data_IF_155781122481
#
_entry.id   IF_155781122481
#
_cell.length_a   1.000
_cell.length_b   1.000
_cell.length_c   1.000
_cell.angle_alpha   90.00
_cell.angle_beta   90.00
_cell.angle_gamma   90.00
#
_symmetry.space_group_name_H-M   'P 1'
#
loop_
_entity.id
_entity.type
_entity.pdbx_description
1 polymer ?
#
# COMPACT_ATOMS: atom_id res chain seq x y z
N UNK A 1 36.74 -20.79 1.96
CA UNK A 1 35.70 -20.16 1.46
C UNK A 1 34.65 -20.57 1.45
N UNK A 2 34.13 -20.58 3.03
CA UNK A 2 32.66 -21.16 3.07
C UNK A 2 31.63 -20.10 3.92
N UNK A 3 32.39 -18.73 3.60
CA UNK A 3 31.28 -17.63 4.80
C UNK A 3 30.21 -17.13 3.45
N UNK A 4 29.89 -17.14 2.67
CA UNK A 4 29.38 -16.87 1.64
C UNK A 4 27.92 -17.10 1.40
N UNK A 5 27.92 -18.38 1.86
CA UNK A 5 26.08 -19.12 1.78
C UNK A 5 25.64 -18.81 2.87
N UNK A 6 26.37 -18.81 3.77
CA UNK A 6 25.57 -18.17 5.42
C UNK A 6 24.75 -17.56 5.43
N UNK A 7 25.30 -16.38 4.63
CA UNK A 7 24.45 -14.74 4.53
C UNK A 7 23.73 -14.91 3.57
N UNK A 8 23.21 -15.33 2.45
CA UNK A 8 22.37 -15.71 1.99
C UNK A 8 20.91 -15.75 2.71
N UNK A 9 21.53 -17.24 3.41
CA UNK A 9 20.24 -17.73 4.03
C UNK A 9 19.88 -16.77 4.91
N UNK A 10 20.51 -15.80 6.06
CA UNK A 10 19.91 -15.07 6.81
C UNK A 10 18.61 -13.73 6.23
N UNK A 11 19.32 -13.48 5.08
CA UNK A 11 18.36 -12.67 4.34
C UNK A 11 16.75 -13.24 4.13
N UNK A 12 16.75 -14.30 3.70
CA UNK A 12 15.99 -15.37 3.44
C UNK A 12 14.86 -15.24 4.97
N UNK A 13 15.37 -15.87 5.64
CA UNK A 13 15.19 -15.76 7.22
C UNK A 13 14.22 -14.37 7.66
N UNK A 14 15.00 -13.42 7.38
CA UNK A 14 14.50 -12.22 7.85
C UNK A 14 13.16 -11.48 7.44
N UNK A 15 12.95 -12.20 5.89
CA UNK A 15 11.99 -11.45 4.95
C UNK A 15 11.07 -12.53 5.59
N UNK A 16 10.61 -13.95 5.91
CA UNK A 16 9.89 -15.15 6.51
C UNK A 16 9.60 -14.15 8.12
N UNK A 17 10.78 -13.89 8.82
CA UNK A 17 10.25 -13.18 10.55
C UNK A 17 9.42 -12.39 10.12
N UNK A 18 9.41 -11.27 8.98
CA UNK A 18 8.53 -9.65 9.04
C UNK A 18 7.42 -10.22 8.41
N UNK A 19 7.44 -10.76 7.45
CA UNK A 19 5.79 -11.04 6.81
C UNK A 19 4.83 -11.95 8.04
N UNK A 20 5.47 -13.00 8.93
CA UNK A 20 4.83 -13.68 9.71
C UNK A 20 4.58 -13.05 10.86
N UNK A 21 5.21 -11.76 11.18
CA UNK A 21 4.73 -10.92 12.51
C UNK A 21 3.45 -10.10 12.12
N UNK A 22 3.50 -9.54 11.22
CA UNK A 22 2.33 -8.80 10.37
C UNK A 22 0.73 -9.70 10.62
N UNK A 23 1.18 -10.96 9.99
CA UNK A 23 -0.27 -11.60 10.84
C UNK A 23 -0.57 -12.27 11.54
N UNK A 24 0.07 -12.85 12.70
CA UNK A 24 0.19 -12.77 13.92
C UNK A 24 -0.40 -12.23 15.24
N UNK A 25 0.02 -10.80 15.36
CA UNK A 25 -0.83 -9.57 15.98
C UNK A 25 0.10 -10.04 17.09
N UNK A 26 1.21 -10.17 17.48
CA UNK A 26 1.96 -9.91 18.47
C UNK A 26 1.84 -11.78 19.79
N UNK A 27 0.93 -12.49 19.54
CA UNK A 27 0.14 -13.26 20.24
C UNK A 27 0.88 -14.69 20.71
N UNK A 28 1.91 -14.90 19.67
CA UNK A 28 2.74 -15.97 20.00
C UNK A 28 4.50 -15.60 18.60
N UNK A 29 5.84 -16.05 19.35
CA UNK A 29 7.12 -15.85 18.63
C UNK A 29 6.65 -16.63 17.22
N UNK A 30 6.39 -15.84 15.65
CA UNK A 30 6.46 -15.98 14.56
C UNK A 30 7.48 -16.95 13.63
N UNK A 31 8.14 -17.76 14.70
CA UNK A 31 9.07 -19.07 13.84
C UNK A 31 8.56 -20.18 15.23
N UNK A 32 7.39 -20.05 15.41
CA UNK A 32 6.72 -21.07 16.71
C UNK A 32 6.41 -22.36 15.58
N UNK A 33 6.68 -23.43 15.20
CA UNK A 33 6.36 -24.40 14.35
C UNK A 33 4.79 -24.75 14.86
N UNK A 34 4.36 -24.72 15.68
CA UNK A 34 2.81 -24.42 16.21
C UNK A 34 2.16 -23.70 15.29
N UNK A 35 2.45 -22.67 14.88
CA UNK A 35 1.96 -21.10 14.08
C UNK A 35 1.06 -21.37 13.03
N UNK A 36 -0.33 -21.48 13.22
CA UNK A 36 -1.32 -21.79 11.95
C UNK A 36 -0.66 -20.98 10.50
N UNK A 37 -0.50 -19.76 10.62
CA UNK A 37 -0.22 -19.36 9.19
C UNK A 37 1.74 -19.40 9.21
N UNK A 38 2.38 -19.94 9.66
CA UNK A 38 3.78 -20.63 9.14
C UNK A 38 3.49 -21.96 8.43
N UNK A 39 2.44 -22.51 9.59
CA UNK A 39 2.48 -24.37 8.61
C UNK A 39 1.54 -23.87 7.49
N UNK A 40 0.98 -23.38 7.30
CA UNK A 40 -0.01 -23.29 5.82
C UNK A 40 1.27 -22.38 4.67
N UNK A 41 1.58 -21.26 5.40
CA UNK A 41 2.65 -21.08 4.44
C UNK A 41 3.36 -22.28 3.67
N UNK A 42 4.26 -22.50 4.77
CA UNK A 42 5.22 -23.97 4.36
C UNK A 42 4.55 -25.06 3.68
N UNK A 43 3.37 -25.28 4.15
CA UNK A 43 2.73 -26.48 3.02
C UNK A 43 2.18 -25.80 2.06
N UNK A 44 2.01 -24.40 1.63
CA UNK A 44 1.86 -23.83 0.28
C UNK A 44 3.27 -23.79 -0.59
N UNK A 45 4.33 -23.33 0.17
CA UNK A 45 5.39 -23.73 -0.33
C UNK A 45 6.15 -25.09 -0.86
N UNK A 46 5.90 -25.65 0.13
CA UNK A 46 6.09 -27.23 -0.43
C UNK A 46 4.78 -27.61 -1.35
N UNK A 47 3.80 -27.41 -1.42
CA UNK A 47 2.80 -27.58 -2.53
C UNK A 47 3.62 -26.93 -3.83
N UNK A 48 3.81 -25.44 -3.56
CA UNK A 48 4.02 -25.15 -5.01
C UNK A 48 5.39 -25.75 -5.39
N UNK A 49 6.37 -26.06 -4.71
CA UNK A 49 8.00 -26.77 -4.79
C UNK A 49 7.43 -28.21 -5.77
N UNK A 50 6.67 -29.32 -5.07
CA UNK A 50 5.97 -30.58 -5.58
C UNK A 50 5.66 -30.12 -6.57
N UNK A 51 5.14 -29.16 -6.98
CA UNK A 51 3.97 -28.90 -8.34
C UNK A 51 5.26 -28.99 -9.48
N UNK A 52 6.10 -27.62 -9.18
CA UNK A 52 7.06 -27.37 -10.16
C UNK A 52 7.98 -28.88 -10.59
N UNK A 53 7.85 -29.74 -9.43
CA UNK A 53 8.67 -31.13 -10.31
C UNK A 53 7.14 -31.97 -10.38
N UNK A 54 6.96 -31.97 -11.49
CA UNK A 54 5.68 -32.71 -11.81
C UNK A 54 6.34 -34.40 -11.40
N UNK A 55 5.87 -35.15 -10.56
CA UNK A 55 6.14 -36.50 -10.23
C UNK A 55 5.24 -37.19 -11.46
N UNK A 56 5.44 -37.15 -12.52
CA UNK A 56 5.16 -37.86 -13.85
C UNK A 56 5.61 -36.79 -15.13
N UNK A 57 6.73 -37.47 -15.87
CA UNK A 57 6.87 -39.17 -16.33
C UNK A 57 8.50 -38.83 -16.15
N UNK A 58 9.36 -40.09 -15.83
CA UNK A 58 10.52 -40.20 -16.57
C UNK A 58 9.93 -40.40 -18.15
N UNK A 59 9.77 -40.05 -18.88
CA UNK A 59 10.01 -39.98 -20.29
C UNK A 59 11.29 -40.87 -20.68
N UNK A 60 11.71 -41.87 -20.42
CA UNK A 60 12.38 -42.87 -20.61
C UNK A 60 12.71 -42.96 -22.95
N UNK A 61 12.93 -41.94 -22.88
CA UNK A 61 13.40 -41.57 -24.12
C UNK A 61 14.62 -41.29 -24.25
N UNK A 62 15.51 -41.58 -23.30
CA UNK A 62 16.66 -42.53 -23.09
C UNK A 62 16.40 -43.60 -23.65
N UNK A 63 16.97 -44.56 -24.45
CA UNK A 63 17.00 -45.79 -24.91
C UNK A 63 17.68 -46.41 -23.66
N UNK A 64 16.71 -47.17 -22.70
CA UNK A 64 16.04 -47.99 -21.96
C UNK A 64 16.88 -49.30 -21.79
N UNK A 65 18.12 -49.09 -23.22
CA UNK A 65 18.90 -50.28 -22.63
C UNK A 65 20.77 -49.95 -22.48
N UNK A 66 20.33 -50.32 -20.94
CA UNK A 66 21.93 -50.58 -20.45
C UNK A 66 22.61 -51.72 -21.03
N UNK A 67 23.34 -51.96 -22.01
CA UNK A 67 24.22 -53.12 -22.46
C UNK A 67 24.01 -53.97 -21.12
N UNK A 68 23.33 -55.00 -20.82
CA UNK A 68 24.05 -56.23 -20.17
C UNK A 68 25.22 -56.39 -21.23
N UNK A 69 26.90 -56.17 -20.28
CA UNK A 69 28.28 -56.43 -20.11
C UNK A 69 27.70 -57.75 -20.60
N UNK A 70 28.04 -58.26 -22.65
CA UNK A 70 28.23 -59.42 -23.30
C UNK A 70 29.64 -60.09 -22.89
N UNK A 71 29.23 -60.89 -22.35
CA UNK A 71 30.89 -61.76 -22.14
C UNK A 71 31.69 -61.38 -22.92
N UNK A 72 32.56 -61.18 -23.15
CA UNK A 72 33.65 -60.96 -24.35
C UNK A 72 33.71 -61.90 -25.05
N UNK A 73 33.35 -62.65 -26.42
CA UNK A 73 33.88 -63.40 -26.94
C UNK A 73 34.17 -62.50 -28.64
N UNK A 74 35.38 -62.42 -27.96
CA UNK A 74 36.72 -62.06 -29.47
C UNK A 74 35.99 -62.96 -30.75
N UNK A 75 35.59 -62.46 -31.48
CA UNK A 75 35.62 -62.54 -32.65
C UNK A 75 35.15 -61.50 -33.87
N UNK A 76 36.43 -60.98 -34.30
CA UNK A 76 37.13 -60.53 -35.23
C UNK A 76 36.02 -59.68 -35.88
N UNK A 77 35.91 -58.11 -36.17
CA UNK A 77 35.00 -57.01 -37.05
C UNK A 77 36.12 -56.45 -37.14
N UNK A 78 35.47 -55.48 -38.80
CA UNK A 78 36.33 -54.93 -39.53
C UNK A 78 36.73 -53.09 -39.36
N UNK A 79 37.25 -52.18 -40.23
CA UNK A 79 37.49 -51.39 -40.17
C UNK A 79 36.57 -50.11 -40.63
N UNK A 80 35.54 -50.06 -39.80
CA UNK A 80 34.66 -49.19 -39.68
C UNK A 80 33.79 -49.33 -38.78
N UNK A 81 34.54 -48.89 -37.38
CA UNK A 81 33.98 -48.51 -36.45
C UNK A 81 33.84 -47.04 -36.22
N UNK A 82 32.88 -46.12 -36.11
CA UNK A 82 32.15 -44.99 -35.63
C UNK A 82 32.39 -45.08 -34.13
N UNK A 83 33.19 -44.57 -33.86
CA UNK A 83 33.37 -44.90 -32.19
C UNK A 83 32.46 -44.45 -31.38
N UNK A 84 31.17 -45.89 -30.82
CA UNK A 84 30.00 -45.08 -30.49
C UNK A 84 30.82 -44.33 -28.78
N UNK A 85 31.11 -44.56 -28.02
CA UNK A 85 32.00 -44.27 -27.28
C UNK A 85 32.42 -42.54 -27.35
N UNK A 86 32.73 -41.94 -28.65
CA UNK A 86 33.30 -40.86 -29.24
C UNK A 86 31.72 -40.25 -29.47
N UNK A 87 30.67 -40.99 -29.51
CA UNK A 87 29.23 -40.40 -30.26
C UNK A 87 28.65 -40.11 -29.01
N UNK A 88 28.58 -40.62 -27.95
CA UNK A 88 28.35 -40.48 -26.47
C UNK A 88 28.85 -39.29 -26.04
N UNK A 89 30.40 -39.26 -25.72
CA UNK A 89 31.11 -38.53 -25.49
C UNK A 89 31.00 -36.71 -25.59
N UNK A 90 29.96 -36.61 -27.21
CA UNK A 90 29.65 -35.63 -27.78
C UNK A 90 28.78 -35.10 -27.66
N UNK A 91 27.52 -36.07 -27.18
CA UNK A 91 26.41 -36.23 -26.76
C UNK A 91 26.33 -35.02 -25.17
N UNK A 92 27.20 -35.95 -24.15
CA UNK A 92 28.07 -35.47 -22.60
C UNK A 92 27.87 -34.34 -22.66
N UNK A 93 29.04 -33.83 -23.88
CA UNK A 93 29.75 -32.55 -23.97
C UNK A 93 28.45 -31.46 -24.21
N UNK A 94 28.09 -31.69 -25.22
CA UNK A 94 26.73 -30.53 -25.37
C UNK A 94 25.82 -30.60 -24.31
N UNK A 95 25.60 -31.53 -23.51
CA UNK A 95 24.51 -31.23 -22.94
C UNK A 95 25.37 -30.74 -21.36
N UNK A 96 26.70 -30.72 -21.23
CA UNK A 96 27.25 -30.26 -20.33
C UNK A 96 27.19 -28.37 -20.73
N UNK A 97 27.41 -28.13 -21.72
CA UNK A 97 27.65 -27.13 -22.38
C UNK A 97 26.33 -26.50 -22.25
N UNK A 98 25.29 -26.70 -22.16
CA UNK A 98 23.51 -26.27 -22.55
C UNK A 98 23.34 -26.20 -21.14
N UNK A 99 23.76 -27.14 -19.98
CA UNK A 99 23.91 -26.73 -18.47
C UNK A 99 24.28 -25.63 -18.21
N UNK A 100 25.82 -25.39 -18.45
CA UNK A 100 26.41 -23.95 -18.44
C UNK A 100 25.70 -23.02 -18.74
N UNK A 101 25.09 -23.06 -20.00
CA UNK A 101 24.11 -21.96 -20.19
C UNK A 101 23.30 -21.99 -19.68
N UNK A 102 22.03 -22.65 -18.91
CA UNK A 102 21.48 -22.29 -18.28
C UNK A 102 21.45 -22.06 -16.94
N UNK A 103 22.83 -22.03 -16.59
CA UNK A 103 23.23 -21.64 -15.03
C UNK A 103 23.72 -20.83 -15.08
N UNK A 104 24.14 -20.14 -16.25
CA UNK A 104 24.64 -18.17 -16.10
C UNK A 104 23.45 -17.93 -16.24
N UNK A 105 22.50 -18.87 -17.03
CA UNK A 105 21.07 -17.56 -17.12
C UNK A 105 20.20 -17.42 -15.63
N UNK A 106 20.07 -18.67 -15.08
CA UNK A 106 19.65 -18.66 -13.89
C UNK A 106 20.31 -17.35 -12.92
N UNK A 107 21.83 -17.28 -12.94
CA UNK A 107 22.55 -16.69 -12.39
C UNK A 107 22.23 -15.14 -12.58
N UNK A 108 21.50 -14.65 -13.61
CA UNK A 108 21.63 -13.58 -14.27
C UNK A 108 19.87 -12.87 -13.60
N UNK A 109 19.19 -14.35 -13.79
CA UNK A 109 17.88 -14.07 -13.23
C UNK A 109 17.48 -14.06 -11.88
N UNK A 110 18.46 -14.45 -11.18
CA UNK A 110 18.42 -14.19 -9.86
C UNK A 110 19.02 -12.88 -9.76
N UNK A 111 20.17 -12.75 -10.07
CA UNK A 111 20.07 -10.86 -9.51
C UNK A 111 19.63 -9.84 -10.11
N UNK A 112 18.43 -10.28 -11.01
CA UNK A 112 17.55 -9.33 -11.33
C UNK A 112 16.67 -9.49 -10.48
N UNK A 113 16.12 -10.59 -9.86
CA UNK A 113 15.28 -10.96 -8.49
C UNK A 113 15.46 -9.85 -7.47
N UNK A 114 16.79 -10.52 -7.14
CA UNK A 114 17.57 -9.49 -6.08
C UNK A 114 17.23 -8.13 -6.51
N UNK A 115 17.42 -7.61 -7.44
CA UNK A 115 17.09 -6.09 -7.53
C UNK A 115 15.86 -5.63 -7.30
N UNK A 116 15.42 -6.10 -7.73
CA UNK A 116 13.66 -6.57 -7.94
C UNK A 116 12.76 -6.10 -6.43
N UNK A 117 13.44 -6.82 -5.59
CA UNK A 117 13.24 -7.12 -4.37
C UNK A 117 13.55 -5.96 -3.71
N UNK A 118 15.22 -5.70 -3.72
CA UNK A 118 15.14 -4.42 -3.21
C UNK A 118 14.55 -2.88 -3.95
N UNK A 119 14.21 -2.98 -4.94
CA UNK A 119 13.77 -1.79 -5.46
C UNK A 119 12.04 -1.54 -4.60
N UNK A 120 11.21 -2.93 -4.69
CA UNK A 120 10.20 -2.89 -4.27
C UNK A 120 10.20 -2.61 -2.06
N UNK A 121 11.38 -3.28 -1.70
CA UNK A 121 11.20 -2.85 -0.32
C UNK A 121 11.41 -1.14 -0.35
N UNK A 122 12.65 -0.50 -0.79
CA UNK A 122 12.76 0.62 -0.90
C UNK A 122 11.01 1.52 -1.38
N UNK A 123 10.28 0.77 -2.19
CA UNK A 123 9.55 1.75 -2.59
C UNK A 123 8.43 1.79 -1.49
N UNK A 124 8.21 0.56 -0.96
CA UNK A 124 6.93 0.13 0.31
C UNK A 124 7.45 0.80 1.43
N UNK A 125 8.57 1.65 1.67
CA UNK A 125 9.28 2.21 2.84
C UNK A 125 8.71 3.52 2.61
N UNK A 126 8.97 4.44 1.22
CA UNK A 126 8.78 5.43 0.68
C UNK A 126 7.02 5.47 0.59
N UNK A 127 6.08 4.33 0.53
CA UNK A 127 4.70 4.89 0.84
C UNK A 127 4.40 4.76 1.94
N UNK A 128 4.86 4.08 2.96
CA UNK A 128 4.53 3.95 4.48
C UNK A 128 5.02 5.08 4.72
N UNK A 129 5.91 6.27 4.79
CA UNK A 129 6.48 7.45 5.06
C UNK A 129 5.14 8.54 4.81
N UNK A 130 4.74 8.00 3.29
CA UNK A 130 3.54 9.24 2.78
C UNK A 130 2.25 8.83 3.68
N UNK A 131 1.85 7.59 3.40
CA UNK A 131 1.04 7.15 4.73
C UNK A 131 0.87 8.03 5.91
N UNK A 132 2.28 8.17 6.50
CA UNK A 132 2.07 8.78 7.75
C UNK A 132 2.24 9.84 7.81
N UNK A 133 2.85 10.68 6.86
CA UNK A 133 2.39 12.21 6.90
C UNK A 133 1.30 12.40 6.27
N UNK A 134 0.08 11.56 5.76
CA UNK A 134 -1.04 11.99 5.75
C UNK A 134 -2.05 12.02 6.73
N UNK A 135 -1.22 10.88 7.80
CA UNK A 135 -2.07 10.82 8.82
C UNK A 135 -1.66 11.79 9.44
N UNK A 136 -0.87 12.61 9.65
CA UNK A 136 -0.51 13.61 10.95
C UNK A 136 -1.02 14.93 10.07
N UNK A 137 -1.07 15.49 8.75
CA UNK A 137 -1.98 16.05 8.02
C UNK A 137 -3.50 16.20 8.48
N UNK A 138 -3.70 14.79 8.56
CA UNK A 138 -5.21 14.95 8.80
C UNK A 138 -5.54 14.76 10.30
N UNK A 139 -4.79 14.78 11.12
CA UNK A 139 -5.02 15.10 12.61
C UNK A 139 -5.00 16.45 12.88
N UNK A 140 -4.39 16.67 12.04
CA UNK A 140 -4.04 19.12 12.24
C UNK A 140 -5.16 19.45 11.73
N UNK A 141 -5.52 18.88 10.38
CA UNK A 141 -6.89 19.40 9.71
C UNK A 141 -8.23 18.93 10.57
N UNK A 142 -8.38 17.96 11.07
CA UNK A 142 -9.74 17.48 12.35
C UNK A 142 -9.02 18.70 13.25
N UNK A 143 -8.63 19.13 13.65
CA UNK A 143 -7.91 19.70 15.07
C UNK A 143 -8.47 21.15 14.59
N UNK A 144 -8.16 21.73 13.36
CA UNK A 144 -8.37 22.93 12.60
C UNK A 144 -9.65 23.53 12.37
N UNK A 145 -10.25 22.42 11.53
CA UNK A 145 -11.98 22.37 12.22
C UNK A 145 -12.60 22.56 12.72
N UNK A 146 -12.48 21.43 14.34
CA UNK A 146 -12.91 21.72 15.42
C UNK A 146 -13.01 23.27 15.86
N UNK A 147 -11.56 24.14 15.89
CA UNK A 147 -11.15 25.07 16.36
C UNK A 147 -12.03 26.26 15.50
N UNK A 148 -12.46 26.22 14.11
CA UNK A 148 -12.97 27.01 13.21
C UNK A 148 -14.93 26.81 13.75
N UNK A 149 -15.02 25.87 14.00
CA UNK A 149 -16.26 25.69 14.51
C UNK A 149 -16.40 26.24 15.50
N UNK A 150 -15.98 26.19 16.52
CA UNK A 150 -16.30 26.81 17.61
C UNK A 150 -16.06 28.42 17.32
N UNK A 151 -15.15 28.97 16.83
CA UNK A 151 -15.41 30.31 16.24
C UNK A 151 -16.14 30.78 15.81
N UNK A 152 -16.72 30.38 14.79
CA UNK A 152 -17.80 30.34 14.07
C UNK A 152 -19.26 30.07 14.82
N UNK A 153 -19.22 29.55 15.62
CA UNK A 153 -19.86 29.02 16.76
C UNK A 153 -20.55 30.11 17.76
N UNK A 154 -19.22 30.90 18.13
CA UNK A 154 -18.55 32.05 19.71
C UNK A 154 -19.26 33.32 18.69
N UNK A 155 -19.16 33.78 17.19
CA UNK A 155 -19.28 34.72 16.53
C UNK A 155 -21.03 34.98 16.04
N UNK A 156 -21.59 33.70 15.43
CA UNK A 156 -23.03 33.24 15.59
C UNK A 156 -23.48 33.78 16.88
N UNK A 157 -23.80 33.67 18.02
CA UNK A 157 -23.82 34.05 19.24
C UNK A 157 -23.43 35.43 19.43
N UNK A 158 -22.58 36.12 19.04
CA UNK A 158 -22.21 37.28 19.82
C UNK A 158 -22.78 38.30 18.41
N UNK A 159 -23.52 37.71 17.10
CA UNK A 159 -24.00 38.36 16.44
C UNK A 159 -25.58 38.30 16.97
N UNK A 160 -26.05 37.29 17.02
CA UNK A 160 -27.53 37.00 17.26
C UNK A 160 -27.78 37.62 18.77
N UNK A 161 -26.92 37.24 19.71
CA UNK A 161 -27.45 38.07 21.19
C UNK A 161 -26.98 39.55 21.39
N UNK A 162 -26.50 39.95 20.96
CA UNK A 162 -25.16 40.60 21.03
C UNK A 162 -25.67 42.06 19.99
N UNK A 163 -24.24 41.70 18.79
CA UNK A 163 -25.01 42.96 17.83
C UNK A 163 -26.49 43.41 17.15
N UNK A 164 -26.67 42.11 16.86
CA UNK A 164 -28.46 42.70 16.26
C UNK A 164 -28.81 43.19 17.55
N UNK A 165 -29.43 42.77 18.13
CA UNK A 165 -30.21 43.76 19.49
C UNK A 165 -29.43 44.67 19.73
N UNK A 166 -27.94 45.35 19.94
CA UNK A 166 -28.20 46.50 19.91
C UNK A 166 -28.23 47.41 19.18
N UNK A 167 -28.20 47.01 17.73
CA UNK A 167 -28.13 47.65 16.58
C UNK A 167 -29.98 48.04 16.30
N UNK A 168 -30.74 47.06 16.85
CA UNK A 168 -32.28 47.26 16.85
C UNK A 168 -32.63 48.48 17.54
N UNK A 169 -31.82 48.07 19.05
CA UNK A 169 -31.72 49.21 19.78
C UNK A 169 -31.78 50.56 19.51
N UNK A 170 -30.71 50.79 18.72
CA UNK A 170 -29.51 52.32 18.47
C UNK A 170 -30.88 52.68 17.27
N UNK A 171 -31.49 51.56 16.38
CA UNK A 171 -32.52 52.05 15.55
C UNK A 171 -33.68 52.57 15.74
N UNK A 172 -34.26 52.08 16.75
CA UNK A 172 -35.46 52.53 17.80
C UNK A 172 -35.44 53.43 18.37
N UNK A 173 -33.77 53.77 18.87
CA UNK A 173 -33.61 54.98 19.36
C UNK A 173 -33.26 56.31 18.37
N UNK A 174 -32.78 56.08 17.48
CA UNK A 174 -32.69 56.98 16.30
C UNK A 174 -34.15 57.75 15.44
N UNK A 175 -34.97 56.74 15.81
CA UNK A 175 -36.47 56.84 15.12
C UNK A 175 -37.03 57.81 16.02
N UNK A 176 -36.69 57.48 17.14
CA UNK A 176 -37.57 58.02 18.73
C UNK A 176 -37.03 59.56 18.21
N UNK A 177 -36.00 60.04 17.94
CA UNK A 177 -35.78 61.17 17.54
C UNK A 177 -35.88 62.22 16.81
N UNK A 178 -36.70 61.60 15.60
CA UNK A 178 -37.20 61.77 14.47
C UNK A 178 -38.94 62.12 14.87
N UNK A 179 -39.03 62.96 16.11
CA UNK A 179 -40.53 63.60 16.58
C UNK A 179 -40.31 64.70 16.69
N UNK A 180 -41.53 65.83 16.60
CA UNK A 180 -41.14 67.17 17.38
C UNK A 180 -42.02 66.86 18.58
N UNK A 181 -41.80 68.01 19.43
CA UNK A 181 -42.51 68.41 20.76
C UNK A 181 -43.88 67.65 21.00
N UNK A 182 -44.09 67.74 20.30
CA UNK A 182 -45.98 67.10 19.16
C UNK A 182 -46.07 65.72 19.61
N UNK A 183 -44.79 65.12 19.15
CA UNK A 183 -44.93 63.65 18.90
C UNK A 183 -44.84 63.08 17.44
N UNK A 184 -45.65 64.12 16.42
CA UNK A 184 -45.38 64.17 15.13
C UNK A 184 -43.98 63.87 14.64
N UNK A 185 -44.42 62.97 13.22
CA UNK A 185 -42.94 62.41 12.61
C UNK A 185 -41.95 64.02 11.80
N UNK A 186 -41.12 63.98 12.06
CA UNK A 186 -40.16 65.33 11.46
C UNK A 186 -39.83 65.29 9.87
N UNK A 187 -39.18 64.16 9.91
CA UNK A 187 -39.15 63.12 8.36
C UNK A 187 -39.58 62.35 8.22
N UNK A 188 -41.06 62.02 7.16
CA UNK A 188 -41.34 61.05 6.93
C UNK A 188 -40.50 59.91 6.06
N UNK A 189 -39.69 60.48 5.53
CA UNK A 189 -38.67 59.55 4.70
C UNK A 189 -37.53 58.82 5.74
N UNK A 190 -37.72 59.76 6.08
CA UNK A 190 -36.16 59.35 7.49
C UNK A 190 -36.83 58.13 8.05
N UNK A 191 -38.35 58.34 8.49
CA UNK A 191 -38.74 56.96 9.57
C UNK A 191 -38.77 55.70 8.52
N UNK A 192 -39.34 56.14 7.48
CA UNK A 192 -39.98 55.45 6.44
C UNK A 192 -38.20 54.34 6.31
N UNK A 193 -36.90 54.86 5.67
CA UNK A 193 -35.54 54.40 6.30
C UNK A 193 -35.40 53.25 7.08
N UNK A 194 -35.85 54.17 8.19
CA UNK A 194 -35.35 53.44 9.93
C UNK A 194 -36.13 52.26 9.94
N UNK A 195 -37.34 51.95 9.42
CA UNK A 195 -38.50 50.91 9.48
C UNK A 195 -37.99 50.17 8.45
N UNK A 196 -37.65 50.58 7.48
CA UNK A 196 -37.27 49.36 6.48
C UNK A 196 -35.57 48.53 7.05
N UNK A 197 -34.62 49.74 7.68
CA UNK A 197 -33.24 49.00 7.67
C UNK A 197 -33.83 47.56 9.50
N UNK A 198 -34.69 48.53 10.12
CA UNK A 198 -35.49 46.98 11.10
C UNK A 198 -35.61 46.00 10.02
N UNK A 199 -36.94 46.15 9.39
CA UNK A 199 -37.59 44.67 8.75
C UNK A 199 -36.35 43.84 8.29
N UNK A 200 -35.18 44.62 7.76
CA UNK A 200 -34.25 43.92 7.09
C UNK A 200 -33.45 43.16 8.29
N UNK A 201 -33.13 43.92 9.82
CA UNK A 201 -32.30 43.04 10.38
C UNK A 201 -33.02 42.16 11.27
N UNK A 202 -34.99 42.40 11.24
CA UNK A 202 -35.27 41.30 11.53
C UNK A 202 -35.12 40.10 10.89
N UNK A 203 -34.99 40.25 9.42
CA UNK A 203 -34.87 38.94 8.50
C UNK A 203 -33.47 38.46 8.28
N UNK A 204 -32.90 39.17 9.54
CA UNK A 204 -31.32 38.58 9.38
C UNK A 204 -31.42 37.45 10.10
N UNK A 205 -32.06 37.81 11.88
CA UNK A 205 -32.25 37.24 12.91
C UNK A 205 -33.03 36.30 12.86
N UNK A 206 -33.87 35.79 11.59
CA UNK A 206 -34.87 34.72 11.58
C UNK A 206 -34.09 33.99 10.33
N UNK A 207 -33.23 34.18 9.23
CA UNK A 207 -32.53 33.88 8.54
C UNK A 207 -32.71 33.71 7.23
N UNK A 208 -34.36 34.55 7.06
CA UNK A 208 -34.91 34.85 5.58
C UNK A 208 -33.76 35.44 4.90
N UNK A 209 -33.55 35.53 3.61
CA UNK A 209 -33.21 36.00 2.48
C UNK A 209 -33.66 37.67 3.00
N UNK A 210 -32.57 38.57 2.28
CA UNK A 210 -32.84 39.83 2.17
C UNK A 210 -33.45 39.87 0.74
N UNK A 211 -35.25 40.24 0.42
CA UNK A 211 -35.70 41.43 -0.69
C UNK A 211 -35.91 42.67 -0.40
#
# INVERSE_FOLDING_TARGET
MVNSNLKRFDGIRLLLLQKTRIHCGSSHNCNDPKCSVVKSFRASLTRKLLSIFPTSSYSTDCPADFPRLASAQFASIPNTITNSILLKLDVINKCMNNLNDNIEILARKTEQFEKFMADKIESDIQFDERIQALEMNKATIDTNVKQQHRISTRHENMFMKLVLPILDEVMKFTASLNRDNGGRVMDADFRAKMDRMRAQLNNCTQGKNFQ
#
